data_IF_147997987803
#
_entry.id   IF_147997987803
#
_cell.length_a   1.000
_cell.length_b   1.000
_cell.length_c   1.000
_cell.angle_alpha   90.00
_cell.angle_beta   90.00
_cell.angle_gamma   90.00
#
_symmetry.space_group_name_H-M   'P 1'
#
loop_
_entity.id
_entity.type
_entity.pdbx_description
1 polymer ?
#
# COMPACT_ATOMS: atom_id res chain seq x y z
N UNK A 1 -27.39 26.14 -18.08
CA UNK A 1 -26.11 26.64 -17.47
C UNK A 1 -25.98 25.96 -16.48
N UNK A 2 -26.81 25.76 -15.05
CA UNK A 2 -26.46 25.24 -13.99
C UNK A 2 -25.49 23.68 -14.04
N UNK A 3 -26.80 22.76 -14.94
CA UNK A 3 -25.79 21.55 -15.33
C UNK A 3 -24.16 21.80 -15.91
N UNK A 4 -24.03 22.84 -16.70
CA UNK A 4 -22.74 22.82 -17.68
C UNK A 4 -21.66 23.11 -16.12
N UNK A 5 -22.42 24.10 -15.61
CA UNK A 5 -21.13 24.39 -14.13
C UNK A 5 -21.17 23.33 -13.45
N UNK A 6 -22.22 22.43 -13.38
CA UNK A 6 -21.80 21.48 -12.15
C UNK A 6 -20.82 20.37 -12.92
N UNK A 7 -20.84 19.94 -14.40
CA UNK A 7 -19.87 19.19 -14.79
C UNK A 7 -18.60 19.88 -14.46
N UNK A 8 -18.48 21.00 -15.49
CA UNK A 8 -17.28 21.75 -15.03
C UNK A 8 -16.47 21.40 -13.49
N UNK A 9 -17.49 21.28 -12.58
CA UNK A 9 -17.00 21.84 -11.18
C UNK A 9 -16.46 20.35 -10.99
N UNK A 10 -17.68 19.57 -11.06
CA UNK A 10 -17.09 17.57 -10.96
C UNK A 10 -15.87 17.20 -11.64
N UNK A 11 -15.41 17.82 -13.12
CA UNK A 11 -14.35 18.01 -13.89
C UNK A 11 -13.31 18.07 -13.19
N UNK A 12 -13.14 19.32 -12.71
CA UNK A 12 -12.33 20.22 -12.18
C UNK A 12 -12.29 19.02 -10.75
N UNK A 13 -12.63 18.78 -9.94
CA UNK A 13 -12.51 17.99 -8.86
C UNK A 13 -11.80 16.84 -9.35
N UNK A 14 -12.41 16.61 -9.75
CA UNK A 14 -12.01 14.88 -10.61
C UNK A 14 -10.33 14.78 -10.93
N UNK A 15 -10.18 15.87 -11.98
CA UNK A 15 -9.07 16.30 -12.68
C UNK A 15 -7.23 16.53 -11.43
N UNK A 16 -8.29 17.64 -10.12
CA UNK A 16 -7.47 17.49 -9.34
C UNK A 16 -7.14 16.55 -8.23
N UNK A 17 -8.31 16.05 -8.15
CA UNK A 17 -8.09 14.06 -7.22
C UNK A 17 -7.06 13.44 -7.81
N UNK A 18 -7.20 13.42 -9.43
CA UNK A 18 -6.06 12.50 -9.84
C UNK A 18 -5.10 12.56 -9.57
N UNK A 19 -4.80 14.29 -9.98
CA UNK A 19 -3.07 15.14 -9.79
C UNK A 19 -2.69 14.98 -8.68
N UNK A 20 -3.07 14.80 -7.36
CA UNK A 20 -3.10 15.17 -5.59
C UNK A 20 -2.83 13.48 -5.50
N UNK A 21 -3.10 12.39 -5.83
CA UNK A 21 -3.24 11.24 -5.56
C UNK A 21 -1.60 10.83 -5.32
N UNK A 22 -0.54 11.04 -5.98
CA UNK A 22 0.74 10.92 -5.42
C UNK A 22 1.24 11.53 -4.26
N UNK A 23 0.46 12.55 -4.02
CA UNK A 23 0.93 13.22 -2.70
C UNK A 23 0.04 12.69 -1.55
N UNK A 24 -0.81 12.06 -1.62
CA UNK A 24 -2.04 11.32 -0.57
C UNK A 24 -1.23 10.33 0.33
N UNK A 25 -0.23 9.85 0.15
CA UNK A 25 0.84 9.21 0.63
C UNK A 25 0.23 7.92 1.21
N UNK A 26 0.86 7.03 2.04
CA UNK A 26 0.37 6.22 3.02
C UNK A 26 0.18 6.99 4.40
N UNK A 27 -1.54 6.37 4.14
CA UNK A 27 -1.80 6.79 5.73
C UNK A 27 -1.77 6.24 6.88
N UNK A 28 -1.74 6.03 8.01
CA UNK A 28 -1.46 5.17 8.90
C UNK A 28 -2.50 3.75 9.40
N UNK A 29 -3.73 3.81 7.85
CA UNK A 29 -4.18 3.13 7.95
C UNK A 29 -3.62 1.92 7.17
N UNK A 30 -3.57 2.63 6.03
CA UNK A 30 -2.92 1.93 4.94
C UNK A 30 -2.48 0.78 5.30
N UNK A 31 -0.91 0.20 5.92
CA UNK A 31 -0.52 -0.43 6.17
C UNK A 31 -1.13 -2.13 6.74
N UNK A 32 -2.51 -1.44 7.07
CA UNK A 32 -3.11 -2.50 7.87
C UNK A 32 -3.80 -3.13 6.71
N UNK A 33 -4.05 -2.82 5.54
CA UNK A 33 -5.42 -2.98 4.25
C UNK A 33 -4.44 -3.35 3.49
N UNK A 34 -3.12 -3.11 2.91
CA UNK A 34 -2.03 -3.65 2.03
C UNK A 34 -2.23 -5.41 1.45
N UNK A 35 -2.10 -5.79 2.82
CA UNK A 35 -2.34 -7.26 3.02
C UNK A 35 -3.29 -8.28 2.41
N UNK A 36 -4.65 -7.25 2.78
CA UNK A 36 -5.79 -7.73 2.05
C UNK A 36 -5.84 -8.38 0.34
N UNK A 37 -5.25 -7.17 -0.29
CA UNK A 37 -5.12 -6.91 -1.43
C UNK A 37 -4.08 -8.48 -1.60
N UNK A 38 -2.50 -8.53 -1.31
CA UNK A 38 -1.96 -9.41 -1.27
C UNK A 38 -3.08 -10.95 -1.09
N UNK A 39 -3.83 -11.14 -0.09
CA UNK A 39 -4.33 -12.13 0.08
C UNK A 39 -5.38 -12.78 -1.17
N UNK A 40 -6.51 -11.89 -1.96
CA UNK A 40 -6.84 -12.03 -3.01
C UNK A 40 -6.19 -12.44 -3.94
N UNK A 41 -5.43 -11.37 -4.41
CA UNK A 41 -4.15 -11.94 -5.42
C UNK A 41 -3.74 -13.28 -5.43
N UNK A 42 -3.48 -13.80 -4.41
CA UNK A 42 -2.82 -15.16 -3.95
C UNK A 42 -3.91 -15.98 -4.36
N UNK A 43 -4.75 -16.09 -3.83
CA UNK A 43 -6.13 -16.44 -4.19
C UNK A 43 -6.48 -16.77 -5.25
N UNK A 44 -6.56 -15.92 -6.18
CA UNK A 44 -6.57 -15.79 -7.63
C UNK A 44 -5.31 -16.31 -8.59
N UNK A 45 -3.96 -16.36 -8.24
CA UNK A 45 -3.01 -16.94 -8.67
C UNK A 45 -2.49 -18.35 -8.58
N UNK A 46 -3.47 -18.94 -7.12
CA UNK A 46 -2.85 -20.29 -6.77
C UNK A 46 -3.75 -21.17 -6.29
N UNK A 47 -5.15 -20.49 -6.18
CA UNK A 47 -6.64 -21.12 -5.71
C UNK A 47 -6.54 -21.56 -4.36
N UNK A 48 -5.38 -21.18 -3.74
CA UNK A 48 -4.84 -21.74 -1.97
C UNK A 48 -5.71 -20.47 -1.29
N UNK A 49 -6.45 -21.25 0.12
CA UNK A 49 -7.26 -20.44 1.59
C UNK A 49 -6.83 -20.12 2.28
N UNK A 50 -5.36 -21.10 2.59
CA UNK A 50 -4.48 -20.90 3.54
C UNK A 50 -2.77 -20.24 3.16
N UNK A 51 -2.36 -20.30 4.32
CA UNK A 51 -0.97 -19.61 3.88
C UNK A 51 0.04 -21.02 4.66
N UNK A 52 -0.18 -21.88 4.44
CA UNK A 52 0.34 -23.10 4.90
C UNK A 52 2.23 -23.54 3.91
N UNK A 53 1.89 -22.54 2.66
CA UNK A 53 3.15 -23.38 2.14
C UNK A 53 4.21 -22.11 2.38
N UNK A 54 3.58 -21.01 3.04
CA UNK A 54 4.61 -19.76 3.37
C UNK A 54 5.57 -20.07 4.09
N UNK A 55 7.04 -19.64 4.23
CA UNK A 55 8.15 -19.51 5.29
C UNK A 55 6.82 -18.98 6.53
N UNK A 56 7.61 -19.51 7.45
CA UNK A 56 7.23 -19.54 8.93
C UNK A 56 7.20 -17.91 8.89
N UNK A 57 6.59 -17.29 9.65
CA UNK A 57 6.64 -15.60 9.64
C UNK A 57 7.23 -15.70 10.69
N UNK A 58 8.15 -14.28 10.09
CA UNK A 58 9.44 -14.04 11.27
C UNK A 58 8.68 -12.70 11.94
N UNK A 59 8.75 -13.04 13.54
CA UNK A 59 8.87 -11.75 13.77
C UNK A 59 10.02 -11.06 13.61
N UNK A 60 9.71 -10.05 13.00
CA UNK A 60 10.73 -8.62 13.13
C UNK A 60 10.56 -7.54 13.71
N UNK A 61 11.20 -7.87 14.91
CA UNK A 61 12.28 -7.44 16.09
C UNK A 61 13.64 -8.09 15.49
N UNK A 62 13.93 -7.09 14.49
CA UNK A 62 15.42 -7.10 14.28
C UNK A 62 15.93 -6.11 15.43
N UNK A 63 16.93 -6.96 15.36
CA UNK A 63 18.23 -6.25 16.58
C UNK A 63 18.54 -4.50 15.40
N UNK A 64 18.74 -3.49 15.22
CA UNK A 64 19.41 -2.49 15.06
C UNK A 64 20.99 -3.29 14.90
N UNK A 65 21.65 -3.76 15.39
CA UNK A 65 22.68 -4.23 15.54
C UNK A 65 23.08 -5.08 14.06
N UNK A 66 22.05 -5.86 13.72
CA UNK A 66 21.71 -6.68 12.70
C UNK A 66 21.84 -6.27 11.36
N UNK A 67 21.23 -4.74 11.46
CA UNK A 67 20.58 -4.01 9.96
C UNK A 67 21.66 -3.03 9.71
N UNK A 68 22.69 -2.53 10.70
CA UNK A 68 23.94 -2.00 10.64
C UNK A 68 25.06 -2.57 10.15
N UNK A 69 25.94 -1.96 8.45
CA UNK A 69 27.21 -2.72 8.63
C UNK A 69 28.14 -2.15 9.59
N UNK A 70 29.13 -3.32 9.63
CA UNK A 70 30.08 -3.13 11.03
C UNK A 70 30.74 -1.77 10.78
N UNK A 71 30.83 -0.89 12.21
CA UNK A 71 31.84 0.59 12.14
C UNK A 71 32.83 0.59 11.87
N UNK A 72 33.41 -0.93 11.17
CA UNK A 72 34.93 -0.78 10.75
C UNK A 72 34.83 -0.43 9.49
N UNK A 73 34.19 -0.13 8.28
CA UNK A 73 33.81 0.38 7.28
C UNK A 73 33.39 1.63 7.25
N UNK A 74 33.69 3.19 8.72
CA UNK A 74 33.45 3.93 8.66
C UNK A 74 34.84 4.62 9.18
#
# INVERSE_FOLDING_TARGET
MRLKIAFLLSFLFFIVGVLTLPHYGINWDTINHLPRGQVYLRYFLTGKKDFSELPHYQMYWQDPRDILPPKSIR
#
